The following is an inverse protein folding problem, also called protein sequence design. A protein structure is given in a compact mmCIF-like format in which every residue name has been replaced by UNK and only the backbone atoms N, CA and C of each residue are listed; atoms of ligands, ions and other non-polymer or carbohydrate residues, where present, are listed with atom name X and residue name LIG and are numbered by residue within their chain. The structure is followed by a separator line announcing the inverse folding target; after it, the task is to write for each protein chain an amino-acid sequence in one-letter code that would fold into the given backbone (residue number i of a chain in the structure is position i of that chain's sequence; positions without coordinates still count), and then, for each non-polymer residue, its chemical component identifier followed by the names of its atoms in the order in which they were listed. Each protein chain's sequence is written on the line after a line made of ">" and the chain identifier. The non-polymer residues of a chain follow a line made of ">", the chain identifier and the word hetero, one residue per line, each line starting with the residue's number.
data_IF_465059338948
#
_entry.id   IF_465059338948
#
_cell.length_a   1.000
_cell.length_b   1.000
_cell.length_c   1.000
_cell.angle_alpha   90.00
_cell.angle_beta   90.00
_cell.angle_gamma   90.00
#
_symmetry.space_group_name_H-M   'P 1'
#
loop_
_entity.id
_entity.type
_entity.pdbx_description
1 polymer ?
#
# COMPACT_ATOMS: atom_id res chain seq x y z
N UNK A 1 2.36 -5.65 13.48
CA UNK A 1 1.70 -4.67 12.70
C UNK A 1 2.85 -5.00 10.92
N UNK A 2 1.85 -5.14 10.18
CA UNK A 2 2.49 -5.61 9.05
C UNK A 2 1.88 -4.81 7.84
N UNK A 3 2.99 -3.77 6.78
CA UNK A 3 1.80 -2.99 6.08
C UNK A 3 2.72 -2.83 5.12
N UNK A 4 2.22 -2.80 4.08
CA UNK A 4 2.42 -3.02 2.33
C UNK A 4 2.46 -1.72 1.83
N UNK A 5 3.18 -2.26 0.75
CA UNK A 5 3.72 -0.58 0.17
C UNK A 5 3.87 -1.07 -1.47
N UNK A 6 2.77 -0.64 -2.01
CA UNK A 6 3.62 -0.75 -3.50
C UNK A 6 4.54 -0.01 -3.86
N UNK A 7 5.75 -0.64 -4.78
CA UNK A 7 6.82 -0.20 -4.88
C UNK A 7 7.34 -0.67 -6.47
N UNK A 8 8.66 0.24 -6.45
CA UNK A 8 9.03 -0.19 -7.83
C UNK A 8 10.26 -1.06 -7.52
N UNK A 9 10.65 -1.77 -8.76
CA UNK A 9 11.45 -2.67 -8.58
C UNK A 9 12.56 -1.96 -8.12
N UNK A 10 13.86 -2.79 -7.35
CA UNK A 10 13.81 -3.71 -6.69
C UNK A 10 12.49 -4.34 -5.57
N UNK A 11 12.00 -3.24 -5.45
CA UNK A 11 11.39 -2.92 -3.79
C UNK A 11 12.26 -3.22 -2.47
N UNK A 12 11.69 -2.58 -1.58
CA UNK A 12 12.70 -2.72 -0.23
C UNK A 12 12.57 -1.30 0.53
N UNK A 13 13.30 -1.17 1.81
CA UNK A 13 12.86 -0.04 2.53
C UNK A 13 13.28 0.96 1.07
N UNK A 14 14.30 0.88 0.59
CA UNK A 14 14.70 2.34 -0.47
C UNK A 14 14.45 2.32 -1.17
N UNK A 15 13.22 1.50 -1.76
CA UNK A 15 12.40 1.70 -2.94
C UNK A 15 11.57 3.03 -3.45
N UNK A 16 11.15 3.30 -4.36
CA UNK A 16 10.19 4.41 -4.60
C UNK A 16 9.17 3.41 -4.30
N UNK A 17 8.27 4.75 -3.77
CA UNK A 17 7.14 4.25 -3.79
C UNK A 17 6.19 4.10 -4.55
N UNK A 18 5.21 2.78 -5.12
CA UNK A 18 4.49 2.99 -6.64
C UNK A 18 3.23 4.11 -6.44
N UNK A 19 3.52 4.55 -8.34
CA UNK A 19 2.50 5.76 -7.65
C UNK A 19 0.89 5.74 -7.46
N UNK A 20 0.62 4.19 -7.94
CA UNK A 20 -0.77 3.57 -8.00
C UNK A 20 -0.76 1.86 -7.81
N UNK A 21 -1.45 2.12 -7.04
CA UNK A 21 -1.98 0.48 -6.52
C UNK A 21 -2.16 -0.15 -7.32
N UNK A 22 -2.16 -1.70 -7.71
CA UNK A 22 -2.75 -2.10 -9.33
C UNK A 22 -1.12 -1.76 -10.43
N UNK A 23 -0.55 -0.57 -10.21
CA UNK A 23 0.50 -0.79 -11.98
C UNK A 23 1.51 -0.50 -10.94
N UNK A 24 2.03 -1.26 -10.12
CA UNK A 24 3.02 -1.15 -8.97
C UNK A 24 3.87 -2.44 -9.86
N UNK A 25 5.14 -2.48 -9.40
CA UNK A 25 6.36 -3.60 -10.04
C UNK A 25 6.06 -4.65 -8.77
N UNK A 26 5.92 -4.32 -7.74
CA UNK A 26 6.08 -5.37 -6.50
C UNK A 26 5.41 -4.60 -5.64
N UNK A 27 4.99 -5.28 -4.05
CA UNK A 27 5.05 -4.75 -3.00
C UNK A 27 6.14 -5.36 -2.18
N UNK A 28 6.04 -3.91 -0.93
CA UNK A 28 7.26 -4.45 -0.04
C UNK A 28 6.95 -4.48 0.94
N UNK A 29 6.75 -5.31 1.86
CA UNK A 29 5.77 -6.05 3.00
C UNK A 29 6.79 -5.54 4.20
N UNK A 30 6.44 -5.01 5.30
CA UNK A 30 7.07 -4.45 6.66
C UNK A 30 6.58 -4.49 7.70
N UNK A 31 7.17 -5.47 8.74
CA UNK A 31 6.88 -5.45 9.82
C UNK A 31 7.21 -4.78 10.95
N UNK A 32 5.83 -3.98 11.71
CA UNK A 32 6.67 -2.79 12.80
C UNK A 32 5.54 -3.62 13.88
N UNK A 33 7.03 -3.58 14.64
CA UNK A 33 6.83 -3.69 16.57
C UNK A 33 7.43 -2.94 17.39
N UNK A 34 6.25 -2.41 18.26
CA UNK A 34 6.55 -0.99 18.93
C UNK A 34 7.17 0.00 18.70
N UNK A 35 6.91 0.28 17.16
CA UNK A 35 7.12 1.31 16.52
C UNK A 35 8.45 1.60 15.89
N UNK A 36 9.02 0.42 15.40
CA UNK A 36 10.25 0.25 14.72
C UNK A 36 10.04 -1.04 13.85
N UNK A 37 10.90 -0.94 13.02
CA UNK A 37 10.95 -1.80 11.56
C UNK A 37 11.49 -3.17 12.03
N UNK A 38 10.68 -4.20 12.11
CA UNK A 38 11.91 -5.19 12.80
C UNK A 38 11.92 -6.23 11.31
N UNK A 39 11.17 -6.31 10.62
CA UNK A 39 11.66 -7.02 8.98
C UNK A 39 11.14 -6.64 7.93
N UNK A 40 11.36 -7.04 6.72
CA UNK A 40 10.70 -6.26 5.70
C UNK A 40 10.88 -7.25 4.56
N UNK A 41 10.25 -7.30 3.72
CA UNK A 41 10.41 -9.00 2.25
C UNK A 41 9.64 -7.94 1.31
N UNK A 42 9.88 -8.52 -0.10
CA UNK A 42 9.52 -8.04 -1.27
C UNK A 42 8.72 -9.21 -1.86
N UNK A 43 7.62 -9.24 -2.14
CA UNK A 43 6.61 -10.08 -2.77
C UNK A 43 6.28 -9.09 -4.00
N UNK A 44 6.28 -10.24 -5.62
CA UNK A 44 5.66 -9.26 -7.02
C UNK A 44 4.07 -9.11 -6.66
N UNK A 45 4.16 -8.52 -7.54
CA UNK A 45 2.77 -7.80 -7.88
C UNK A 45 2.21 -8.65 -8.98
N UNK A 46 0.87 -9.40 -8.46
CA UNK A 46 0.29 -10.20 -8.92
C UNK A 46 -1.07 -9.62 -9.67
N UNK A 47 -1.24 -8.60 -10.04
CA UNK A 47 -2.32 -7.62 -10.27
C UNK A 47 -2.79 -8.23 -11.44
N UNK A 48 -2.03 -8.39 -12.23
CA UNK A 48 -2.79 -8.21 -14.17
C UNK A 48 -3.09 -9.47 -14.31
N UNK A 49 -2.76 -10.41 -14.12
CA UNK A 49 -2.89 -11.63 -14.29
C UNK A 49 -4.38 -12.10 -14.35
N UNK A 50 -5.26 -11.90 -13.20
CA UNK A 50 -6.45 -11.94 -13.69
C UNK A 50 -7.21 -10.49 -13.67
N UNK A 51 -6.66 -9.75 -14.11
CA UNK A 51 -7.46 -8.49 -14.18
C UNK A 51 -8.55 -8.05 -13.23
N UNK A 52 -8.18 -8.73 -11.95
CA UNK A 52 -9.23 -7.81 -10.79
C UNK A 52 -8.92 -6.94 -10.15
N UNK A 53 -9.10 -6.20 -10.15
CA UNK A 53 -8.74 -4.94 -8.85
C UNK A 53 -8.82 -5.59 -7.40
N UNK A 54 -9.39 -6.32 -7.15
CA UNK A 54 -9.73 -7.54 -5.86
C UNK A 54 -8.87 -8.47 -5.33
N UNK A 55 -7.89 -9.32 -7.01
CA UNK A 55 -7.34 -9.81 -6.56
C UNK A 55 -5.77 -9.61 -5.83
N UNK A 56 -5.05 -8.60 -6.29
CA UNK A 56 -3.89 -7.83 -5.02
C UNK A 56 -4.56 -7.90 -3.91
N UNK A 57 -5.75 -7.40 -3.63
CA UNK A 57 -6.48 -7.01 -2.30
C UNK A 57 -6.28 -8.41 -1.59
N UNK A 58 -7.22 -9.25 -1.98
CA UNK A 58 -7.14 -10.82 -1.26
C UNK A 58 -5.65 -11.31 -1.18
N UNK A 59 -4.83 -10.90 -1.81
CA UNK A 59 -3.70 -11.70 -1.74
C UNK A 59 -2.99 -10.85 -0.59
N UNK A 60 -2.69 -9.52 -0.53
CA UNK A 60 -2.28 -9.09 1.09
C UNK A 60 -2.88 -9.22 1.87
N UNK A 61 -3.98 -9.51 1.88
CA UNK A 61 -5.59 -9.64 2.87
C UNK A 61 -4.80 -11.04 3.56
N UNK A 62 -4.42 -11.95 2.54
CA UNK A 62 -4.59 -13.14 2.82
C UNK A 62 -2.82 -13.40 3.36
N UNK A 63 -2.09 -12.40 3.76
CA UNK A 63 -1.06 -12.06 3.89
C UNK A 63 -0.76 -11.93 4.81
N UNK A 64 -2.16 -11.21 6.13
CA UNK A 64 -1.89 -10.56 7.13
C UNK A 64 -1.28 -9.07 7.29
N UNK A 65 -1.50 -8.78 5.84
CA UNK A 65 -1.50 -7.17 5.57
C UNK A 65 -2.58 -6.56 6.75
N UNK A 66 -2.61 -5.75 7.73
CA UNK A 66 -2.99 -4.49 8.40
C UNK A 66 -3.37 -3.33 7.97
N UNK A 67 -2.00 -3.24 7.02
CA UNK A 67 -2.26 -1.73 6.56
C UNK A 67 -1.40 -1.52 5.40
N UNK A 68 -2.19 -0.84 4.79
CA UNK A 68 -1.55 -0.21 3.32
C UNK A 68 -1.43 1.26 2.91
N UNK A 69 -0.19 1.54 2.67
CA UNK A 69 0.36 3.03 2.34
C UNK A 69 0.52 3.49 0.69
N UNK A 70 -0.43 3.92 0.17
CA UNK A 70 -0.23 4.06 -1.09
C UNK A 70 -0.53 5.48 -1.67
N UNK A 71 0.48 6.14 -2.97
CA UNK A 71 -0.20 6.77 -3.40
C UNK A 71 -1.64 7.28 -4.19
N UNK A 72 -1.34 5.95 -4.56
CA UNK A 72 -3.14 6.45 -5.32
C UNK A 72 -4.01 4.72 -5.91
N UNK A 73 -4.87 4.85 -5.88
CA UNK A 73 -5.61 4.07 -5.72
C UNK A 73 -7.12 3.82 -6.23
N UNK A 74 -7.72 3.22 -7.05
CA UNK A 74 -9.08 3.40 -7.24
C UNK A 74 -10.15 3.18 -5.97
N UNK A 75 -11.54 3.47 -6.36
CA UNK A 75 -12.57 2.68 -5.73
C UNK A 75 -12.67 1.96 -4.87
N UNK A 76 -12.58 0.80 -5.95
CA UNK A 76 -12.51 -0.75 -6.15
C UNK A 76 -11.72 -1.56 -5.14
N UNK A 77 -10.90 -1.42 -5.14
CA UNK A 77 -9.33 -1.78 -4.39
C UNK A 77 -9.65 -0.94 -2.79
N UNK A 78 -9.72 0.15 -2.95
CA UNK A 78 -10.39 0.66 -1.53
C UNK A 78 -11.14 0.06 -0.83
N UNK A 79 -12.24 0.00 -1.60
CA UNK A 79 -13.27 -0.45 -0.95
C UNK A 79 -13.33 -1.93 -0.14
N UNK A 80 -12.34 -2.89 -0.89
CA UNK A 80 -12.19 -4.02 -0.80
C UNK A 80 -11.22 -3.62 0.38
N UNK A 81 -10.00 -3.12 0.55
CA UNK A 81 -9.05 -3.49 1.67
C UNK A 81 -9.93 -3.02 2.69
N UNK A 82 -10.97 -2.39 2.91
CA UNK A 82 -11.88 -1.81 4.10
C UNK A 82 -12.53 -2.38 4.36
N UNK A 83 -13.15 -3.65 3.16
CA UNK A 83 -13.75 -4.87 3.73
C UNK A 83 -13.00 -5.92 4.13
N UNK A 84 -11.80 -6.26 4.13
CA UNK A 84 -10.93 -6.98 4.74
C UNK A 84 -10.39 -6.92 5.98
N UNK A 85 -11.01 -5.25 6.16
CA UNK A 85 -10.35 -5.12 7.60
C UNK A 85 -9.11 -4.35 7.61
N UNK A 86 -8.73 -4.16 6.40
CA UNK A 86 -7.29 -3.01 6.15
C UNK A 86 -7.17 -1.48 6.38
N UNK A 87 -6.70 -0.96 6.68
CA UNK A 87 -6.80 0.47 6.79
C UNK A 87 -5.23 0.96 5.97
N UNK A 88 -6.23 1.93 4.73
CA UNK A 88 -5.83 2.57 4.14
C UNK A 88 -4.90 3.62 4.01
N UNK A 89 -3.88 4.23 3.82
CA UNK A 89 -3.73 5.50 4.23
C UNK A 89 -2.79 6.13 2.80
N UNK A 90 -2.68 7.39 2.96
CA UNK A 90 -2.52 8.10 1.73
C UNK A 90 -0.96 8.97 1.84
N UNK A 91 -0.09 8.13 0.86
CA UNK A 91 0.71 8.33 0.65
C UNK A 91 1.95 8.73 -0.68
N UNK A 92 0.75 9.76 -1.11
CA UNK A 92 1.24 10.33 -2.36
C UNK A 92 2.40 11.37 -1.93
N UNK A 93 3.52 11.40 -2.72
CA UNK A 93 4.27 12.74 -2.72
C UNK A 93 5.81 12.09 -1.91
N UNK A 94 5.30 10.96 -1.68
CA UNK A 94 6.42 10.25 0.01
C UNK A 94 7.69 9.75 -1.41
N UNK A 95 8.34 9.97 -1.03
CA UNK A 95 9.53 9.18 -1.99
C UNK A 95 9.99 7.40 -1.80
N UNK A 96 10.49 7.09 -0.64
CA UNK A 96 10.57 6.11 -0.52
C UNK A 96 9.67 5.02 0.05
N UNK A 97 9.95 3.91 0.42
CA UNK A 97 8.98 2.85 1.34
C UNK A 97 9.56 3.15 2.56
N UNK A 98 10.78 3.58 2.90
CA UNK A 98 11.05 4.11 4.17
C UNK A 98 10.56 4.90 5.10
N UNK A 99 10.60 6.27 4.32
CA UNK A 99 10.23 7.45 4.52
C UNK A 99 8.28 7.18 4.74
N UNK A 100 7.43 6.47 3.63
CA UNK A 100 5.93 6.38 3.57
C UNK A 100 5.95 5.44 5.71
N UNK A 101 6.81 4.56 5.73
CA UNK A 101 6.87 3.68 6.83
C UNK A 101 7.20 4.63 7.84
N UNK A 102 8.00 5.39 7.89
CA UNK A 102 8.18 6.13 9.37
C UNK A 102 7.16 7.09 9.04
N UNK A 103 6.71 7.80 8.45
CA UNK A 103 5.26 8.67 8.27
C UNK A 103 4.49 8.19 9.19
N UNK A 104 3.93 6.81 8.65
CA UNK A 104 2.59 6.20 9.18
C UNK A 104 3.36 5.86 10.32
N UNK A 105 4.43 5.92 10.92
CA UNK A 105 4.35 5.38 12.93
C UNK A 105 4.53 6.57 13.63
N UNK A 106 5.06 7.92 12.82
CA UNK A 106 4.84 9.09 13.39
C UNK A 106 3.16 9.52 13.46
N UNK A 107 2.12 9.13 12.71
CA UNK A 107 0.82 9.25 12.65
C UNK A 107 0.62 10.44 11.66
N UNK A 108 1.66 10.77 10.51
CA UNK A 108 1.38 11.79 9.97
C UNK A 108 0.68 11.65 8.88
N UNK A 109 0.14 10.39 7.82
CA UNK A 109 -0.42 10.21 6.82
C UNK A 109 -1.96 9.90 7.47
N UNK A 110 -2.07 10.91 6.21
CA UNK A 110 -4.32 10.64 6.19
C UNK A 110 -4.19 9.68 6.28
N UNK A 111 -5.93 8.94 6.20
CA UNK A 111 -6.46 8.05 5.69
C UNK A 111 -6.97 8.10 4.49
N UNK A 112 -6.99 7.31 3.53
CA UNK A 112 -6.73 7.15 2.23
C UNK A 112 -8.65 7.21 1.98
N UNK A 113 -8.73 8.41 0.67
CA UNK A 113 -10.47 8.63 1.39
C UNK A 113 -10.90 8.56 -0.03
N UNK A 114 -12.35 8.50 -0.33
CA UNK A 114 -12.32 8.96 -1.76
C UNK A 114 -11.92 10.01 -2.38
N UNK A 115 -11.98 10.90 -1.96
CA UNK A 115 -11.51 12.18 -2.63
C UNK A 115 -9.80 11.72 -3.15
N UNK A 116 -9.43 10.88 -2.54
CA UNK A 116 -7.80 10.53 -3.42
C UNK A 116 -7.96 9.50 -4.02
N UNK A 117 -8.82 9.03 -4.55
CA UNK A 117 -8.93 7.81 -5.44
C UNK A 117 -8.84 8.19 -6.93
N UNK A 118 -8.50 7.40 -7.29
CA UNK A 118 -7.87 7.73 -9.12
C UNK A 118 -9.47 7.60 -9.94
N UNK A 119 -9.38 8.65 -10.72
CA UNK A 119 -11.04 8.82 -11.40
C UNK A 119 -11.92 9.05 -10.57
N UNK A 120 -12.14 9.81 -9.21
CA UNK A 120 -12.84 10.51 -8.92
C UNK A 120 -13.13 11.78 -8.96
N UNK A 121 -13.01 12.57 -9.18
CA UNK A 121 -13.70 13.37 -9.59
C UNK A 121 -12.65 14.71 -9.44
N UNK A 122 -12.60 15.49 -8.71
CA UNK A 122 -12.54 16.18 -8.45
C UNK A 122 -13.15 17.16 -7.95
N UNK A 123 -13.31 17.71 -7.97
CA UNK A 123 -14.14 17.74 -7.09
C UNK A 123 -13.90 18.51 -7.22
#
# INVERSE_FOLDING_TARGET
>A
MKIAIPSVLPGGLEAQVGAHFGHCDCYTLVDVEDGAVVKSEVIPSCAHEHGGCLAPVNYLADLGVTVLLAGGMGMRPLMGFLQEGVDVYYAAGIETVEKAVAAHIAGELPRFSPNHSCGGGHH
#
